data_IF_744034470314
#
_entry.id   IF_744034470314
#
_cell.length_a   1.000
_cell.length_b   1.000
_cell.length_c   1.000
_cell.angle_alpha   90.00
_cell.angle_beta   90.00
_cell.angle_gamma   90.00
#
_symmetry.space_group_name_H-M   'P 1'
#
loop_
_entity.id
_entity.type
_entity.pdbx_description
1 polymer ?
#
# COMPACT_ATOMS: atom_id res chain seq x y z
N UNK A 1 20.47 -0.98 -60.90
CA UNK A 1 21.42 -0.99 -59.44
C UNK A 1 21.44 -2.11 -59.54
N UNK A 2 22.36 -2.58 -58.72
CA UNK A 2 23.17 -3.76 -57.90
C UNK A 2 23.10 -3.52 -56.54
N UNK A 3 22.37 -4.60 -55.93
CA UNK A 3 22.51 -4.44 -54.48
C UNK A 3 23.79 -5.42 -53.49
N UNK A 4 23.75 -4.12 -52.29
CA UNK A 4 25.04 -4.81 -51.91
C UNK A 4 24.66 -5.54 -50.34
N UNK A 5 24.83 -6.57 -50.06
CA UNK A 5 24.26 -7.73 -49.26
C UNK A 5 24.89 -8.34 -48.54
N UNK A 6 24.24 -9.16 -47.35
CA UNK A 6 25.35 -9.75 -46.64
C UNK A 6 24.43 -11.18 -46.75
N UNK A 7 24.90 -12.49 -47.59
CA UNK A 7 24.46 -13.70 -47.64
C UNK A 7 24.33 -14.70 -46.32
N UNK A 8 25.13 -13.99 -45.71
CA UNK A 8 25.35 -14.96 -44.19
C UNK A 8 24.26 -14.27 -42.86
N UNK A 9 23.80 -15.22 -42.17
CA UNK A 9 22.99 -14.88 -40.75
C UNK A 9 23.66 -13.95 -39.74
N UNK A 10 23.43 -13.21 -39.39
CA UNK A 10 23.65 -12.54 -37.67
C UNK A 10 24.25 -13.23 -37.17
N UNK A 11 25.64 -13.03 -36.59
CA UNK A 11 25.86 -13.78 -35.27
C UNK A 11 26.37 -12.96 -34.60
N UNK A 12 25.93 -13.10 -32.70
CA UNK A 12 25.92 -12.37 -31.28
C UNK A 12 26.86 -13.82 -30.82
N UNK A 13 28.05 -13.93 -30.51
CA UNK A 13 28.76 -14.60 -29.77
C UNK A 13 29.88 -13.71 -28.92
N UNK A 14 30.11 -13.75 -26.90
CA UNK A 14 31.44 -12.93 -26.32
C UNK A 14 30.97 -11.79 -26.60
N UNK A 15 29.84 -10.97 -26.51
CA UNK A 15 29.49 -9.68 -27.05
C UNK A 15 30.09 -9.17 -28.08
N UNK A 16 30.70 -9.72 -29.18
CA UNK A 16 30.75 -9.39 -30.38
C UNK A 16 29.48 -9.93 -31.42
N UNK A 17 29.31 -8.88 -32.28
CA UNK A 17 28.22 -8.90 -33.23
C UNK A 17 29.08 -8.84 -34.94
N UNK A 18 28.08 -9.88 -35.83
CA UNK A 18 29.21 -9.86 -36.72
C UNK A 18 27.80 -10.66 -38.22
N UNK A 19 28.87 -10.45 -39.17
CA UNK A 19 27.82 -11.52 -40.14
C UNK A 19 28.41 -12.81 -40.59
N UNK A 20 27.81 -14.17 -40.58
CA UNK A 20 28.98 -15.26 -40.79
C UNK A 20 29.63 -15.20 -42.42
N UNK A 21 29.10 -14.36 -43.28
CA UNK A 21 29.96 -14.42 -44.41
C UNK A 21 31.02 -13.35 -43.82
N UNK A 22 31.54 -13.18 -42.99
CA UNK A 22 32.52 -11.53 -42.76
C UNK A 22 33.23 -11.71 -41.74
N UNK A 23 34.28 -11.07 -41.65
CA UNK A 23 35.39 -11.43 -40.65
C UNK A 23 35.47 -10.24 -39.48
N UNK A 24 34.53 -8.92 -40.07
CA UNK A 24 34.51 -7.79 -39.40
C UNK A 24 33.50 -8.14 -37.63
N UNK A 25 33.66 -7.83 -37.04
CA UNK A 25 32.87 -8.06 -35.59
C UNK A 25 32.75 -6.59 -34.78
N UNK A 26 32.17 -6.55 -34.08
CA UNK A 26 32.22 -5.14 -33.70
C UNK A 26 31.40 -5.06 -32.23
N UNK A 27 31.52 -4.60 -31.02
CA UNK A 27 31.07 -4.56 -29.76
C UNK A 27 29.47 -3.90 -29.62
N UNK A 28 29.53 -2.64 -30.65
CA UNK A 28 28.40 -1.71 -30.79
C UNK A 28 27.14 -2.12 -31.64
N UNK A 29 26.10 -2.26 -31.03
CA UNK A 29 25.11 -2.61 -32.34
C UNK A 29 24.74 -1.90 -33.65
N UNK A 30 25.13 -0.43 -33.25
CA UNK A 30 25.20 0.44 -34.41
C UNK A 30 25.80 0.04 -35.20
N UNK A 31 26.96 0.07 -34.87
CA UNK A 31 28.17 -0.47 -36.01
C UNK A 31 27.89 -1.83 -36.55
N UNK A 32 27.53 -2.54 -36.38
CA UNK A 32 27.44 -3.79 -36.75
C UNK A 32 26.32 -3.63 -37.87
N UNK A 33 24.85 -2.76 -37.74
CA UNK A 33 24.08 -2.49 -39.10
C UNK A 33 25.02 -1.86 -39.94
N UNK A 34 25.12 -1.07 -39.30
CA UNK A 34 26.42 -0.44 -40.74
C UNK A 34 27.30 -1.08 -41.49
N UNK A 35 27.74 -2.41 -41.10
CA UNK A 35 28.63 -2.93 -42.03
C UNK A 35 28.08 -3.09 -43.00
N UNK A 36 28.53 -2.90 -44.42
CA UNK A 36 28.41 -2.69 -45.88
C UNK A 36 28.39 -4.28 -46.29
N UNK A 37 27.09 -4.27 -46.75
CA UNK A 37 27.65 -5.73 -47.35
C UNK A 37 28.38 -6.33 -48.46
N UNK A 38 28.95 -7.85 -48.16
CA UNK A 38 30.01 -7.95 -48.18
C UNK A 38 29.87 -8.78 -50.24
N UNK A 39 28.46 -8.88 -50.36
CA UNK A 39 28.03 -9.01 -51.73
C UNK A 39 27.05 -8.55 -52.58
N UNK A 40 27.71 -8.60 -53.99
CA UNK A 40 26.98 -7.96 -54.92
C UNK A 40 26.08 -8.71 -55.61
N UNK A 41 25.13 -7.82 -55.63
CA UNK A 41 23.61 -9.04 -56.33
C UNK A 41 22.52 -8.20 -57.39
N UNK A 42 21.79 -8.85 -57.97
CA UNK A 42 20.68 -8.16 -58.46
C UNK A 42 19.43 -8.30 -57.24
N UNK A 43 18.67 -7.46 -57.15
CA UNK A 43 17.39 -7.06 -56.53
C UNK A 43 16.40 -8.41 -56.54
N UNK A 44 16.58 -8.95 -55.54
CA UNK A 44 15.20 -10.19 -55.93
C UNK A 44 13.74 -9.54 -54.96
N UNK A 45 12.82 -9.96 -55.47
CA UNK A 45 11.71 -9.49 -55.01
C UNK A 45 11.35 -10.78 -53.57
N UNK A 46 11.80 -11.81 -53.72
CA UNK A 46 11.54 -13.10 -53.07
C UNK A 46 12.38 -13.01 -51.87
N UNK A 47 11.52 -13.04 -50.61
CA UNK A 47 11.66 -13.09 -48.94
C UNK A 47 12.85 -14.35 -48.94
N UNK A 48 13.61 -14.27 -48.66
CA UNK A 48 14.93 -15.21 -48.07
C UNK A 48 14.10 -16.24 -46.87
N UNK A 49 14.24 -17.34 -46.96
CA UNK A 49 13.53 -18.06 -46.25
C UNK A 49 14.02 -17.89 -44.81
N UNK A 50 13.25 -17.85 -43.53
CA UNK A 50 13.55 -17.09 -42.24
C UNK A 50 14.74 -18.43 -41.58
N UNK A 51 15.60 -17.82 -41.46
CA UNK A 51 16.89 -18.75 -40.70
C UNK A 51 15.87 -19.87 -39.62
N UNK A 52 15.77 -21.03 -40.15
CA UNK A 52 15.01 -22.06 -39.01
C UNK A 52 16.81 -22.15 -38.02
N UNK A 53 16.00 -22.11 -36.73
CA UNK A 53 17.06 -22.54 -35.20
C UNK A 53 17.66 -23.71 -35.31
N UNK A 54 18.47 -24.15 -36.12
CA UNK A 54 19.09 -25.17 -36.30
C UNK A 54 19.81 -25.03 -34.98
N UNK A 55 19.39 -26.17 -34.17
CA UNK A 55 19.88 -27.16 -33.15
C UNK A 55 21.36 -27.71 -33.63
N UNK A 56 22.32 -27.47 -32.76
CA UNK A 56 23.99 -28.44 -33.63
C UNK A 56 23.53 -29.90 -33.70
N UNK A 57 23.57 -30.56 -34.28
CA UNK A 57 24.15 -31.98 -34.49
C UNK A 57 25.50 -32.15 -35.45
N UNK A 58 26.21 -32.19 -33.86
CA UNK A 58 27.76 -33.05 -34.69
C UNK A 58 27.96 -34.10 -33.77
N UNK A 59 28.83 -34.96 -34.16
CA UNK A 59 28.85 -36.29 -33.84
C UNK A 59 30.68 -36.42 -33.15
N UNK A 60 30.39 -37.07 -32.74
CA UNK A 60 32.04 -38.08 -31.76
C UNK A 60 32.02 -37.27 -30.65
N UNK A 61 33.24 -37.70 -29.63
CA UNK A 61 32.45 -38.51 -28.65
C UNK A 61 33.25 -38.17 -26.87
N UNK A 62 32.05 -38.08 -26.04
CA UNK A 62 32.55 -38.22 -24.72
C UNK A 62 33.04 -37.33 -23.78
N UNK A 63 32.94 -36.32 -23.08
CA UNK A 63 33.73 -35.24 -22.12
C UNK A 63 31.91 -35.55 -21.02
N UNK A 64 32.12 -35.62 -19.80
CA UNK A 64 31.29 -35.84 -18.70
C UNK A 64 30.35 -34.47 -18.72
N UNK A 65 28.93 -34.75 -17.64
CA UNK A 65 27.98 -33.34 -18.48
C UNK A 65 28.43 -32.58 -17.36
N UNK A 66 28.97 -31.24 -17.39
CA UNK A 66 28.70 -30.44 -17.09
C UNK A 66 27.51 -29.52 -16.80
N UNK A 67 26.56 -29.69 -15.98
CA UNK A 67 25.33 -29.19 -15.56
C UNK A 67 25.90 -27.79 -16.22
N UNK A 68 25.28 -27.31 -17.96
CA UNK A 68 25.29 -25.62 -17.95
C UNK A 68 23.61 -25.00 -16.98
N UNK A 69 24.55 -24.07 -16.14
CA UNK A 69 24.03 -23.55 -15.20
C UNK A 69 22.99 -22.64 -16.77
N UNK A 70 21.77 -22.98 -16.87
CA UNK A 70 20.95 -22.36 -17.98
C UNK A 70 20.85 -21.16 -16.92
N UNK A 71 21.31 -20.03 -17.36
CA UNK A 71 21.53 -18.54 -16.59
C UNK A 71 20.07 -18.11 -17.14
N UNK A 72 18.62 -18.74 -16.86
CA UNK A 72 17.13 -18.00 -17.27
C UNK A 72 17.48 -16.49 -16.90
N UNK A 73 17.05 -15.81 -18.26
CA UNK A 73 16.73 -14.47 -17.93
C UNK A 73 15.72 -13.62 -17.29
N UNK A 74 15.84 -12.32 -16.87
CA UNK A 74 14.19 -12.42 -16.29
C UNK A 74 13.10 -12.81 -17.00
N UNK A 75 12.00 -12.98 -16.34
CA UNK A 75 10.62 -12.74 -16.75
C UNK A 75 10.40 -12.02 -17.76
N UNK A 76 9.55 -11.93 -18.69
CA UNK A 76 8.66 -10.77 -19.55
C UNK A 76 7.98 -10.47 -18.50
N UNK A 77 8.10 -8.90 -18.43
CA UNK A 77 6.82 -8.43 -17.87
C UNK A 77 5.36 -8.45 -18.20
N UNK A 78 5.13 -9.06 -19.45
CA UNK A 78 3.66 -9.68 -19.77
C UNK A 78 3.72 -10.99 -19.02
N UNK A 79 4.58 -11.63 -18.83
CA UNK A 79 4.33 -12.84 -18.14
C UNK A 79 4.11 -12.42 -16.81
N UNK A 80 4.82 -11.93 -16.19
CA UNK A 80 4.99 -11.22 -14.60
C UNK A 80 3.37 -11.05 -14.13
N UNK A 81 2.38 -10.26 -15.17
CA UNK A 81 1.62 -9.58 -15.32
C UNK A 81 0.76 -10.83 -14.88
N UNK A 82 0.44 -11.57 -16.04
CA UNK A 82 -0.49 -12.94 -16.00
C UNK A 82 -0.54 -13.81 -14.92
N UNK A 83 0.56 -13.96 -14.75
CA UNK A 83 0.95 -15.19 -13.12
C UNK A 83 0.71 -14.39 -12.22
N UNK A 84 0.49 -12.94 -11.75
CA UNK A 84 0.11 -12.18 -10.52
C UNK A 84 -1.48 -12.56 -10.13
N UNK A 85 -1.15 -12.82 -8.92
CA UNK A 85 -2.84 -13.36 -8.25
C UNK A 85 -3.03 -12.01 -8.32
N UNK A 86 -4.84 -12.70 -7.37
CA UNK A 86 -6.09 -10.91 -7.80
C UNK A 86 -5.66 -10.83 -6.24
N UNK A 87 -5.50 -9.14 -6.49
CA UNK A 87 -5.95 -8.08 -5.46
C UNK A 87 -6.87 -8.45 -4.15
N UNK A 88 -7.97 -9.10 -4.60
CA UNK A 88 -9.47 -9.44 -3.48
C UNK A 88 -8.76 -10.66 -2.77
N UNK A 89 -7.68 -11.20 -3.11
CA UNK A 89 -6.98 -12.29 -2.47
C UNK A 89 -7.15 -12.16 -0.66
N UNK A 90 -7.79 -13.19 0.54
CA UNK A 90 -7.63 -12.70 1.86
C UNK A 90 -6.34 -12.43 2.26
N UNK A 91 -5.87 -10.91 2.89
CA UNK A 91 -4.86 -10.62 3.19
C UNK A 91 -4.67 -11.31 4.98
N UNK A 92 -3.37 -11.24 4.72
CA UNK A 92 -2.85 -12.03 6.42
C UNK A 92 -2.51 -10.40 7.47
N UNK A 93 -2.95 -11.05 8.54
CA UNK A 93 -2.09 -9.86 9.57
C UNK A 93 -0.90 -10.08 9.67
N UNK A 94 -0.23 -8.89 9.54
CA UNK A 94 1.46 -9.31 9.55
C UNK A 94 1.88 -9.51 11.41
N UNK A 95 2.97 -10.01 11.67
CA UNK A 95 3.48 -9.96 12.72
C UNK A 95 4.14 -8.59 13.26
N UNK A 96 3.53 -8.20 14.17
CA UNK A 96 3.97 -6.62 14.47
C UNK A 96 5.27 -6.62 15.64
N UNK A 97 6.09 -6.02 15.72
CA UNK A 97 7.68 -6.21 16.21
C UNK A 97 7.94 -4.63 16.64
N UNK A 98 7.87 -4.49 17.80
CA UNK A 98 7.62 -2.94 18.66
C UNK A 98 9.45 -3.08 19.17
N UNK A 99 9.99 -1.76 18.82
CA UNK A 99 11.07 -1.50 19.16
C UNK A 99 11.27 -0.79 20.35
N UNK A 100 12.36 -1.28 21.30
CA UNK A 100 12.83 -1.01 22.51
C UNK A 100 12.57 0.96 22.66
N UNK A 101 12.90 1.38 21.99
CA UNK A 101 12.79 3.02 21.76
C UNK A 101 11.39 3.42 22.12
N UNK A 102 10.52 3.10 21.27
CA UNK A 102 9.21 2.81 20.85
C UNK A 102 8.68 2.62 22.27
N UNK A 103 8.75 1.40 22.90
CA UNK A 103 8.41 1.23 24.15
C UNK A 103 8.22 2.43 25.12
N UNK A 104 9.69 2.62 25.48
CA UNK A 104 10.29 3.79 26.65
C UNK A 104 9.29 5.06 26.32
N UNK A 105 9.28 5.32 24.56
CA UNK A 105 8.68 6.25 24.09
C UNK A 105 7.16 6.87 25.07
N UNK A 106 6.63 5.50 24.57
CA UNK A 106 5.23 5.32 24.87
C UNK A 106 5.06 5.00 26.76
N UNK A 107 6.32 4.77 27.27
CA UNK A 107 5.61 4.49 28.97
C UNK A 107 6.45 6.20 29.37
N UNK A 108 7.38 6.91 28.50
CA UNK A 108 7.43 8.04 29.10
C UNK A 108 6.52 9.06 28.74
N UNK A 109 5.10 8.98 28.06
CA UNK A 109 4.23 9.41 27.73
C UNK A 109 2.96 9.35 28.71
N UNK A 110 2.87 7.90 28.78
CA UNK A 110 1.92 7.11 30.02
C UNK A 110 3.02 8.16 31.58
N UNK A 111 3.58 7.90 31.68
CA UNK A 111 4.31 8.47 32.77
C UNK A 111 3.50 9.74 32.87
N UNK A 112 4.39 11.18 32.08
CA UNK A 112 4.04 12.13 32.19
C UNK A 112 2.24 12.74 32.02
N UNK A 113 1.92 11.82 31.40
CA UNK A 113 0.37 12.18 31.99
C UNK A 113 0.00 11.51 33.36
N UNK A 114 0.85 10.92 33.53
CA UNK A 114 0.68 10.33 35.43
C UNK A 114 1.37 11.29 36.01
N UNK A 115 2.05 11.84 35.84
CA UNK A 115 3.30 12.65 36.89
C UNK A 115 2.22 14.38 36.49
N UNK A 116 1.52 14.33 35.28
CA UNK A 116 0.75 15.70 35.66
C UNK A 116 -0.58 15.40 36.64
N UNK A 117 -0.62 14.10 37.26
CA UNK A 117 -1.63 13.34 37.57
C UNK A 117 -1.28 13.24 39.05
N UNK A 118 0.05 13.19 39.67
CA UNK A 118 0.73 13.10 40.72
C UNK A 118 0.28 13.92 41.95
N UNK A 119 -0.01 15.58 41.83
CA UNK A 119 -1.15 16.04 42.51
C UNK A 119 -2.85 16.03 42.10
N UNK A 120 -3.38 15.37 41.33
CA UNK A 120 -4.37 14.83 41.06
C UNK A 120 -4.94 13.10 41.35
N UNK A 121 -4.06 12.32 41.80
CA UNK A 121 -3.77 11.49 42.52
C UNK A 121 -4.99 11.07 43.44
N UNK A 122 -6.61 11.74 43.44
CA UNK A 122 -7.76 10.99 43.76
C UNK A 122 -8.75 11.45 42.82
N UNK A 123 -8.61 12.12 41.48
CA UNK A 123 -9.16 12.05 40.68
C UNK A 123 -9.48 11.61 39.10
N UNK A 124 -9.20 9.98 39.41
CA UNK A 124 -9.42 9.37 37.86
C UNK A 124 -10.69 8.67 38.29
N UNK A 125 -11.96 9.42 38.45
CA UNK A 125 -13.12 8.60 38.09
C UNK A 125 -14.22 9.81 38.45
N UNK A 126 -14.42 10.74 39.03
CA UNK A 126 -15.33 11.26 39.70
C UNK A 126 -15.66 12.44 38.13
N UNK A 127 -16.37 11.78 37.98
CA UNK A 127 -17.11 13.03 36.73
C UNK A 127 -17.61 14.45 37.40
N UNK A 128 -17.45 15.63 36.92
CA UNK A 128 -17.78 16.71 37.95
C UNK A 128 -19.10 17.01 37.60
N UNK A 129 -19.68 17.26 38.59
CA UNK A 129 -21.41 18.16 38.62
C UNK A 129 -21.22 18.82 38.10
N UNK A 130 -21.93 19.01 36.85
CA UNK A 130 -21.97 20.09 35.63
C UNK A 130 -21.65 19.29 34.32
N UNK A 131 -21.17 18.11 34.41
CA UNK A 131 -20.65 17.61 32.91
C UNK A 131 -21.56 17.36 32.16
N UNK A 132 -21.98 18.92 31.21
CA UNK A 132 -23.19 17.80 30.17
C UNK A 132 -22.56 16.45 29.24
N UNK A 133 -23.54 15.79 28.87
CA UNK A 133 -23.46 14.44 28.04
C UNK A 133 -23.40 14.71 26.37
N UNK A 134 -22.11 13.93 26.26
CA UNK A 134 -21.01 14.04 24.52
C UNK A 134 -22.04 13.43 23.76
N UNK A 135 -23.44 12.62 24.16
CA UNK A 135 -24.13 11.98 22.95
C UNK A 135 -25.07 13.04 21.89
N UNK A 136 -24.93 13.04 20.62
CA UNK A 136 -25.74 14.14 20.11
C UNK A 136 -27.17 14.30 20.25
N UNK A 137 -27.73 15.24 20.54
CA UNK A 137 -28.92 15.54 21.08
C UNK A 137 -29.24 15.11 21.85
N UNK A 138 -28.18 14.48 23.34
CA UNK A 138 -28.55 14.35 25.07
C UNK A 138 -28.09 15.80 25.42
N UNK A 139 -29.30 16.38 25.75
CA UNK A 139 -28.79 18.27 26.95
C UNK A 139 -29.26 17.34 28.32
N UNK A 140 -28.87 16.27 28.97
CA UNK A 140 -28.24 15.89 30.04
C UNK A 140 -27.12 16.33 30.98
N UNK A 141 -27.34 16.65 32.26
CA UNK A 141 -26.38 17.40 32.58
C UNK A 141 -26.00 16.14 34.22
N UNK A 142 -24.69 15.95 34.23
CA UNK A 142 -24.00 14.41 35.95
C UNK A 142 -24.12 15.82 36.82
N UNK A 143 -24.96 14.98 37.40
CA UNK A 143 -25.09 15.78 38.64
C UNK A 143 -24.70 15.09 39.78
N UNK A 144 -24.49 13.42 39.42
CA UNK A 144 -24.15 12.33 40.50
C UNK A 144 -24.00 11.15 39.77
N UNK A 145 -23.81 10.19 40.59
CA UNK A 145 -23.98 8.58 39.82
C UNK A 145 -25.69 8.27 39.62
N UNK A 146 -26.17 9.32 39.92
CA UNK A 146 -27.93 8.68 40.10
C UNK A 146 -28.30 9.45 38.28
N UNK A 147 -27.40 9.79 37.92
CA UNK A 147 -27.68 10.55 36.09
C UNK A 147 -26.92 9.33 35.32
N UNK A 148 -25.83 8.43 35.89
CA UNK A 148 -25.93 7.25 35.12
C UNK A 148 -26.70 6.43 34.65
N UNK A 149 -27.86 6.12 35.84
CA UNK A 149 -29.04 5.10 35.58
C UNK A 149 -29.89 6.02 34.49
N UNK A 150 -30.32 7.18 34.59
CA UNK A 150 -31.06 7.98 33.33
C UNK A 150 -30.86 7.10 32.24
N UNK A 151 -31.83 6.98 31.06
CA UNK A 151 -31.78 6.60 30.03
C UNK A 151 -31.18 8.05 28.85
N UNK A 152 -30.16 7.71 28.73
CA UNK A 152 -29.47 8.85 27.27
C UNK A 152 -30.44 8.38 25.60
N UNK A 153 -31.37 9.47 25.47
CA UNK A 153 -31.76 9.25 24.06
C UNK A 153 -31.01 10.44 23.40
N UNK A 154 -30.41 9.64 22.29
CA UNK A 154 -29.34 10.45 21.14
C UNK A 154 -29.00 9.67 19.84
N UNK A 155 -28.70 10.59 19.03
CA UNK A 155 -28.39 9.85 17.76
C UNK A 155 -27.21 9.18 17.50
N UNK A 156 -27.15 8.06 16.96
CA UNK A 156 -25.78 7.29 17.27
C UNK A 156 -25.05 7.59 15.66
N UNK A 157 -26.00 7.84 14.87
CA UNK A 157 -25.82 8.40 13.55
C UNK A 157 -24.58 9.63 13.77
N UNK A 158 -23.86 10.20 12.44
CA UNK A 158 -23.10 11.17 12.13
C UNK A 158 -24.37 12.18 11.61
N UNK A 159 -24.07 13.78 11.46
CA UNK A 159 -24.55 14.68 10.79
C UNK A 159 -24.42 14.58 9.30
N UNK A 160 -25.40 14.80 8.61
CA UNK A 160 -25.29 14.76 7.22
C UNK A 160 -25.56 16.16 6.08
N UNK A 161 -24.95 16.77 5.79
CA UNK A 161 -24.78 17.83 4.70
C UNK A 161 -24.99 17.60 3.53
N UNK A 162 -26.02 17.27 2.85
CA UNK A 162 -26.09 17.35 1.45
C UNK A 162 -27.47 18.37 0.20
N UNK A 163 -27.01 18.61 -0.55
CA UNK A 163 -28.03 19.25 -1.10
C UNK A 163 -28.99 20.66 -0.29
N UNK A 164 -28.16 21.22 0.52
CA UNK A 164 -28.92 22.01 1.87
C UNK A 164 -29.80 21.11 2.85
N UNK A 165 -30.09 19.90 2.53
CA UNK A 165 -30.13 19.02 3.40
C UNK A 165 -29.72 19.02 4.04
N UNK A 166 -30.25 18.52 5.47
CA UNK A 166 -29.29 18.67 7.09
C UNK A 166 -30.24 17.30 7.83
N UNK A 167 -29.38 16.05 7.74
CA UNK A 167 -30.30 15.15 8.93
C UNK A 167 -29.41 14.43 9.52
N UNK A 168 -29.22 13.62 10.24
CA UNK A 168 -28.61 12.52 11.14
C UNK A 168 -28.75 11.14 10.22
N UNK A 169 -27.49 10.30 9.71
CA UNK A 169 -27.23 9.27 8.82
C UNK A 169 -28.46 7.94 9.36
N UNK A 170 -28.58 7.91 11.29
CA UNK A 170 -29.26 7.12 11.73
C UNK A 170 -30.69 7.00 11.64
N UNK A 171 -31.46 7.98 11.45
CA UNK A 171 -32.74 8.12 11.37
C UNK A 171 -33.34 8.70 9.77
N UNK A 172 -32.15 9.77 9.21
CA UNK A 172 -32.62 10.15 8.23
C UNK A 172 -33.58 10.74 7.70
N UNK A 173 -34.21 11.83 9.00
CA UNK A 173 -35.19 12.66 9.35
C UNK A 173 -34.70 13.89 8.79
N UNK A 174 -35.26 14.57 7.39
CA UNK A 174 -34.46 15.93 6.52
C UNK A 174 -34.84 16.92 7.10
N UNK A 175 -34.10 17.75 7.32
CA UNK A 175 -34.78 19.67 7.39
C UNK A 175 -33.84 20.39 6.53
N UNK A 176 -33.99 21.77 6.14
CA UNK A 176 -33.65 22.88 5.55
C UNK A 176 -32.88 23.81 6.55
N UNK A 177 -33.90 23.66 7.68
CA UNK A 177 -33.03 24.84 8.68
C UNK A 177 -32.69 24.18 9.84
N UNK A 178 -31.43 24.95 9.84
CA UNK A 178 -30.15 24.32 11.18
C UNK A 178 -30.63 24.40 12.57
N UNK A 179 -31.48 25.33 12.62
CA UNK A 179 -31.99 25.05 14.32
C UNK A 179 -32.90 23.65 14.48
N UNK A 180 -33.79 23.58 13.74
CA UNK A 180 -34.39 22.48 13.53
C UNK A 180 -33.38 21.33 13.03
N UNK A 181 -32.45 21.16 12.98
CA UNK A 181 -31.90 19.94 12.65
C UNK A 181 -30.94 19.75 14.05
N UNK A 182 -30.99 20.66 14.73
CA UNK A 182 -30.14 20.67 16.40
C UNK A 182 -31.14 19.80 17.31
N UNK A 183 -32.54 20.31 16.94
CA UNK A 183 -33.02 20.06 17.74
C UNK A 183 -33.89 18.75 17.48
N UNK A 184 -33.72 18.23 16.72
CA UNK A 184 -34.30 17.08 16.30
C UNK A 184 -33.54 16.04 17.73
N UNK A 185 -35.21 14.83 18.04
CA UNK A 185 -35.01 14.03 19.17
C UNK A 185 -34.11 13.22 18.78
N UNK A 186 -33.33 12.64 19.47
CA UNK A 186 -32.78 11.39 19.06
C UNK A 186 -33.05 10.17 19.20
N UNK A 187 -33.08 9.61 18.07
CA UNK A 187 -33.69 8.38 17.56
C UNK A 187 -33.08 6.76 18.65
N UNK A 188 -32.23 6.97 19.37
CA UNK A 188 -32.10 5.64 20.12
C UNK A 188 -31.84 5.91 21.47
N UNK A 189 -31.96 5.10 22.03
CA UNK A 189 -31.50 4.81 23.98
C UNK A 189 -30.79 4.31 24.14
N UNK A 190 -29.88 4.35 25.02
CA UNK A 190 -28.98 3.84 25.72
C UNK A 190 -28.31 4.84 27.25
N UNK A 191 -27.25 4.32 27.42
CA UNK A 191 -26.29 4.93 28.67
C UNK A 191 -25.93 6.50 27.99
N UNK A 192 -26.14 7.08 29.02
CA UNK A 192 -25.22 9.02 28.99
C UNK A 192 -23.14 8.57 28.45
N UNK A 193 -23.05 9.56 27.61
CA UNK A 193 -21.68 9.94 27.81
C UNK A 193 -21.07 10.56 28.68
N UNK A 194 -20.11 10.52 29.53
CA UNK A 194 -19.98 11.99 30.24
C UNK A 194 -18.03 12.12 29.58
N UNK A 195 -17.44 11.91 29.51
CA UNK A 195 -16.40 11.67 28.76
C UNK A 195 -16.40 12.16 27.49
N UNK A 196 -15.29 12.64 26.82
CA UNK A 196 -15.09 13.28 25.58
C UNK A 196 -15.07 11.81 25.02
N UNK A 197 -15.61 11.26 23.87
CA UNK A 197 -15.14 10.31 22.96
C UNK A 197 -14.09 11.28 21.91
N UNK A 198 -12.78 10.79 22.11
CA UNK A 198 -12.03 11.08 21.50
C UNK A 198 -12.12 10.93 19.81
N UNK A 199 -12.25 11.70 18.98
CA UNK A 199 -13.28 11.35 17.84
C UNK A 199 -11.71 11.22 17.11
N UNK A 200 -11.44 10.12 16.44
CA UNK A 200 -10.75 9.41 15.75
C UNK A 200 -10.44 10.66 14.52
N UNK A 201 -9.09 11.10 14.61
CA UNK A 201 -9.18 11.59 13.53
C UNK A 201 -8.43 11.39 12.76
N UNK A 202 -8.97 11.10 11.69
CA UNK A 202 -8.52 10.39 9.96
C UNK A 202 -6.79 12.31 9.47
N UNK A 203 -6.10 11.38 9.33
CA UNK A 203 -4.63 11.79 9.38
C UNK A 203 -3.91 11.30 8.17
N UNK A 204 -3.62 12.30 6.91
CA UNK A 204 -2.50 11.43 6.19
C UNK A 204 -1.32 11.96 6.32
N UNK A 205 -0.21 10.35 6.69
CA UNK A 205 0.95 10.48 6.82
C UNK A 205 1.55 10.84 5.71
N UNK A 206 3.13 10.95 5.94
CA UNK A 206 3.74 11.11 4.55
C UNK A 206 4.16 9.33 4.94
N UNK A 207 4.59 9.51 3.74
CA UNK A 207 5.40 7.46 3.22
C UNK A 207 6.14 7.84 2.44
N UNK A 208 7.14 6.55 2.41
CA UNK A 208 8.38 6.45 1.57
C UNK A 208 8.36 4.85 1.35
N UNK A 209 9.37 4.69 0.55
CA UNK A 209 9.35 3.48 0.07
C UNK A 209 10.61 2.83 -0.57
N UNK A 210 11.02 1.66 -0.36
CA UNK A 210 12.37 1.22 -0.66
C UNK A 210 12.55 -0.40 -0.82
N UNK A 211 12.80 -1.09 -1.70
CA UNK A 211 13.35 -2.21 -2.26
C UNK A 211 14.74 -2.42 -1.88
N UNK A 212 14.75 -3.76 -1.49
CA UNK A 212 16.20 -4.27 -1.63
C UNK A 212 16.21 -5.58 -2.89
N UNK A 213 16.94 -6.70 -2.82
CA UNK A 213 17.05 -7.69 -3.91
C UNK A 213 15.83 -8.65 -3.12
N UNK A 214 15.15 -8.64 -1.94
CA UNK A 214 14.42 -9.74 -1.13
C UNK A 214 13.35 -9.01 -0.77
N UNK A 215 13.06 -7.87 -0.26
CA UNK A 215 12.20 -6.94 0.50
C UNK A 215 12.07 -5.63 0.42
N UNK A 216 10.57 -5.31 0.19
CA UNK A 216 10.05 -4.17 0.08
C UNK A 216 9.75 -3.42 1.33
N UNK A 217 10.36 -2.61 1.21
CA UNK A 217 10.32 -1.62 2.70
C UNK A 217 9.55 -0.22 2.71
N UNK A 218 8.40 -0.56 3.61
CA UNK A 218 7.04 1.18 3.39
C UNK A 218 7.32 1.49 4.55
N UNK A 219 7.71 2.65 4.59
CA UNK A 219 7.91 3.08 6.06
C UNK A 219 6.54 4.36 6.29
N UNK A 220 5.83 4.47 7.03
CA UNK A 220 4.85 5.58 7.18
C UNK A 220 5.55 6.14 8.76
N UNK A 221 5.67 7.81 8.35
CA UNK A 221 6.07 8.96 9.10
C UNK A 221 4.93 9.28 9.89
N UNK A 222 5.12 8.85 11.59
CA UNK A 222 3.76 8.70 12.21
C UNK A 222 4.11 9.18 13.56
N UNK A 223 3.88 10.03 14.61
CA UNK A 223 4.82 10.07 15.76
C UNK A 223 4.07 9.00 16.96
N UNK A 224 4.60 8.44 18.01
CA UNK A 224 4.16 7.36 18.69
C UNK A 224 3.27 6.91 18.64
N UNK A 225 3.14 5.70 17.48
CA UNK A 225 2.01 5.25 16.67
C UNK A 225 1.89 4.47 18.57
N UNK A 226 0.95 3.37 18.39
CA UNK A 226 0.17 2.67 19.08
C UNK A 226 -0.01 1.19 18.88
N UNK A 227 1.24 1.05 18.89
CA UNK A 227 1.28 -1.08 18.56
C UNK A 227 -0.30 -1.78 18.87
N UNK A 228 -0.53 -1.68 19.73
CA UNK A 228 -1.85 -2.67 20.54
C UNK A 228 -3.30 -1.99 19.49
N UNK A 229 -3.32 -1.04 18.88
CA UNK A 229 -4.31 -0.52 18.23
C UNK A 229 -4.05 -0.03 16.66
N UNK A 230 -2.88 -0.55 16.71
CA UNK A 230 -2.44 -0.59 15.08
C UNK A 230 -2.40 -2.02 14.42
N UNK A 231 -2.71 -1.93 13.12
CA UNK A 231 -2.99 -3.51 12.38
C UNK A 231 -2.40 -3.11 10.96
N UNK A 232 -1.62 -4.13 10.42
CA UNK A 232 -0.63 -4.25 8.88
C UNK A 232 -1.43 -5.23 8.48
N UNK A 233 -2.28 -5.25 7.37
CA UNK A 233 -2.21 -6.53 6.28
C UNK A 233 -1.77 -6.73 5.26
N UNK A 234 -1.35 -8.15 4.50
CA UNK A 234 -1.04 -8.04 3.30
C UNK A 234 -1.32 -9.23 2.97
N UNK A 235 -1.19 -9.56 1.74
CA UNK A 235 -1.62 -10.43 0.71
C UNK A 235 -0.23 -10.45 -0.33
N UNK A 236 -0.16 -11.15 -1.52
CA UNK A 236 0.98 -10.84 -2.32
C UNK A 236 1.10 -9.54 -3.21
N UNK A 237 -0.46 -9.01 -3.59
CA UNK A 237 -0.60 -7.95 -4.44
C UNK A 237 -0.60 -6.78 -3.62
N UNK A 238 -1.25 -6.32 -2.15
CA UNK A 238 -1.81 -5.25 -1.40
C UNK A 238 -1.20 -5.31 -0.30
N UNK A 239 -0.98 -4.08 0.50
CA UNK A 239 -0.46 -4.03 1.67
C UNK A 239 -1.66 -2.88 2.46
N UNK A 240 -2.27 -3.00 2.98
CA UNK A 240 -3.53 -2.70 4.12
C UNK A 240 -2.82 -2.21 5.38
N UNK A 241 -2.41 -0.63 5.46
CA UNK A 241 -1.88 -0.55 6.87
C UNK A 241 -2.94 0.38 7.64
N UNK A 242 -3.29 0.28 9.06
CA UNK A 242 -4.01 0.70 9.88
C UNK A 242 -2.98 1.35 10.89
N UNK A 243 -2.73 2.79 11.15
CA UNK A 243 -1.87 3.24 12.53
C UNK A 243 -2.43 4.04 13.04
N UNK A 244 -2.98 3.70 14.36
CA UNK A 244 -3.45 4.88 15.65
C UNK A 244 -2.12 5.74 16.00
N UNK A 245 -2.32 6.85 16.35
CA UNK A 245 -0.80 7.76 17.01
C UNK A 245 -1.64 8.53 17.45
N UNK A 246 -0.57 9.49 18.76
CA UNK A 246 -0.90 10.54 19.44
C UNK A 246 -2.26 10.60 19.57
N UNK A 247 -2.37 9.16 20.55
CA UNK A 247 -4.29 8.78 20.85
C UNK A 247 -5.30 8.67 19.92
N UNK A 248 -5.62 9.64 19.26
CA UNK A 248 -7.34 9.43 18.44
C UNK A 248 -6.54 9.94 17.17
N UNK A 249 -5.44 9.88 16.76
CA UNK A 249 -5.19 9.94 14.84
C UNK A 249 -4.91 8.94 14.45
N UNK A 250 -5.80 8.73 13.30
CA UNK A 250 -5.45 7.52 12.42
C UNK A 250 -5.06 7.67 11.12
N UNK A 251 -4.67 6.80 11.11
CA UNK A 251 -3.51 6.94 9.66
C UNK A 251 -4.50 5.40 8.75
N UNK A 252 -4.83 5.49 7.56
CA UNK A 252 -5.16 4.29 7.02
C UNK A 252 -5.42 4.49 5.83
N UNK A 253 -4.33 3.55 4.89
CA UNK A 253 -3.75 3.33 3.58
C UNK A 253 -3.78 2.04 3.03
N UNK A 254 -3.92 1.79 1.36
CA UNK A 254 -3.76 0.61 0.79
C UNK A 254 -2.92 0.54 0.08
N UNK A 255 -1.89 0.05 -0.21
CA UNK A 255 -0.96 0.00 -1.18
C UNK A 255 -0.54 -1.16 -2.37
N UNK A 256 -0.76 -1.25 -3.70
CA UNK A 256 -0.55 -2.11 -4.59
C UNK A 256 0.87 -2.47 -4.49
N UNK A 257 1.08 -3.84 -4.08
CA UNK A 257 2.59 -3.85 -4.27
C UNK A 257 3.29 -4.68 -5.56
N UNK A 258 3.49 -3.67 -6.54
CA UNK A 258 4.14 -4.24 -7.86
C UNK A 258 5.44 -4.89 -7.77
N UNK A 259 5.09 -6.03 -8.36
CA UNK A 259 6.09 -6.89 -9.00
C UNK A 259 5.76 -8.24 -8.99
#
# INVERSE_FOLDING_TARGET
DSCLYHPGVPIFHDALKGWSCCKKRTTDFSEFLSIKGCTKGFHSKEKPPEPSSQERTSDEPKAKPVKELIVQGPKSAEKMLRERPSSDEPRQLLPIKVSRSLEQALEKLNVSSEDKTLESREEAAQVRAGTTCKNAACKAIYQGPESNTEVCTFHPGVPVFHEGMKYWSCCGIKTTDFSAFMEQPGCSRGCHCWTEKKDKKAVLCRQDWHQTSSQVVVTVYAKNPLPALSSVKANHTVLEAHIIFEGNKIFQAELELWG
#
